data_IF_592911778021
#
_entry.id   IF_592911778021
#
_cell.length_a   1.000
_cell.length_b   1.000
_cell.length_c   1.000
_cell.angle_alpha   90.00
_cell.angle_beta   90.00
_cell.angle_gamma   90.00
#
_symmetry.space_group_name_H-M   'P 1'
#
loop_
_entity.id
_entity.type
_entity.pdbx_description
1 polymer ?
#
# COMPACT_ATOMS: atom_id res chain seq x y z
N UNK A 1 1.16 14.39 4.99
CA UNK A 1 0.35 14.49 5.71
C UNK A 1 -0.58 12.79 6.04
N UNK A 2 -0.98 12.35 6.81
CA UNK A 2 -1.50 10.99 6.66
C UNK A 2 -3.18 11.47 6.37
N UNK A 3 -3.05 9.82 5.54
CA UNK A 3 -4.68 9.98 5.09
C UNK A 3 -5.63 10.00 6.12
N UNK A 4 -7.02 10.61 5.74
CA UNK A 4 -7.92 10.81 6.78
C UNK A 4 -8.51 9.39 6.98
N UNK A 5 -7.93 8.92 8.01
CA UNK A 5 -8.89 7.62 8.49
C UNK A 5 -10.17 7.63 9.57
N UNK A 6 -10.74 6.82 8.89
CA UNK A 6 -11.81 7.07 10.42
C UNK A 6 -12.37 5.69 10.72
N UNK A 7 -12.25 4.97 11.66
CA UNK A 7 -12.66 3.67 12.39
C UNK A 7 -13.70 3.65 13.26
N UNK A 8 -15.21 2.93 12.28
CA UNK A 8 -16.18 3.37 12.85
C UNK A 8 -17.26 1.95 13.50
N UNK A 9 -17.42 1.40 14.26
CA UNK A 9 -17.79 0.62 14.73
C UNK A 9 -19.67 1.09 15.52
N UNK A 10 -20.47 0.78 14.62
CA UNK A 10 -21.92 1.42 15.01
C UNK A 10 -22.62 0.80 16.63
N UNK A 11 -22.55 1.55 17.63
CA UNK A 11 -23.52 1.28 18.84
C UNK A 11 -24.60 -0.03 18.48
N UNK A 12 -25.16 -0.28 17.61
CA UNK A 12 -26.21 -0.92 16.85
C UNK A 12 -26.05 -2.40 16.90
N UNK A 13 -25.07 -2.48 16.65
CA UNK A 13 -23.96 -3.59 16.38
C UNK A 13 -23.11 -4.13 17.32
N UNK A 14 -23.09 -5.52 17.44
CA UNK A 14 -22.13 -6.52 18.38
C UNK A 14 -20.62 -5.99 18.44
N UNK A 15 -20.04 -5.47 19.34
CA UNK A 15 -18.35 -5.17 19.26
C UNK A 15 -17.53 -6.37 18.67
N UNK A 16 -16.95 -5.91 17.38
CA UNK A 16 -16.19 -6.78 16.86
C UNK A 16 -14.89 -7.19 17.28
N UNK A 17 -14.71 -8.61 16.81
CA UNK A 17 -13.98 -9.38 17.92
C UNK A 17 -12.67 -9.25 16.96
N UNK A 18 -11.69 -8.17 16.87
CA UNK A 18 -10.27 -7.35 16.30
C UNK A 18 -10.51 -7.11 14.91
N UNK A 19 -11.60 -6.48 14.51
CA UNK A 19 -12.25 -5.76 13.08
C UNK A 19 -12.97 -4.84 13.76
N UNK A 20 -12.53 -4.01 12.50
CA UNK A 20 -13.50 -2.36 11.93
C UNK A 20 -14.52 -2.49 11.37
N UNK A 21 -16.14 -2.46 11.69
CA UNK A 21 -17.19 -2.64 10.54
C UNK A 21 -16.90 -1.74 9.18
N UNK A 22 -16.36 -0.34 9.80
CA UNK A 22 -16.44 0.63 8.58
C UNK A 22 -15.26 1.07 9.01
N UNK A 23 -14.16 0.89 8.04
CA UNK A 23 -13.35 2.62 7.24
C UNK A 23 -13.39 3.22 6.75
N UNK A 24 -13.52 4.58 6.69
CA UNK A 24 -13.55 5.70 5.84
C UNK A 24 -12.73 6.31 5.70
N UNK A 25 -12.15 6.82 4.50
CA UNK A 25 -11.21 7.58 4.00
C UNK A 25 -11.39 8.53 3.44
N UNK A 26 -11.20 9.86 3.98
CA UNK A 26 -11.72 11.06 2.97
C UNK A 26 -10.02 11.89 2.77
N UNK A 27 -10.63 12.79 1.63
CA UNK A 27 -9.27 13.79 1.14
C UNK A 27 -8.69 13.23 -0.12
N UNK A 28 -7.70 13.97 -0.80
CA UNK A 28 -7.40 13.20 -1.99
C UNK A 28 -6.08 12.25 -1.11
N UNK A 29 -6.31 11.28 -1.50
CA UNK A 29 -5.93 10.02 -1.56
C UNK A 29 -5.12 8.79 -2.26
N UNK A 30 -4.20 8.10 -2.19
CA UNK A 30 -4.17 6.96 -3.51
C UNK A 30 -4.44 5.65 -2.91
N UNK A 31 -5.46 4.68 -3.34
CA UNK A 31 -5.55 3.89 -3.54
C UNK A 31 -4.88 2.58 -3.56
N UNK A 32 -4.31 1.80 -2.77
CA UNK A 32 -3.74 0.69 -3.09
C UNK A 32 -4.24 -0.87 -3.14
N UNK A 33 -4.40 -1.20 -4.09
CA UNK A 33 -5.11 -2.64 -4.20
C UNK A 33 -3.76 -3.69 -4.39
N UNK A 34 -3.74 -4.95 -3.34
CA UNK A 34 -3.11 -5.74 -3.22
C UNK A 34 -3.39 -7.34 -3.37
N UNK A 35 -2.66 -7.96 -4.57
CA UNK A 35 -3.66 -8.86 -4.77
C UNK A 35 -2.90 -9.76 -3.52
N UNK A 36 -3.87 -11.10 -3.73
CA UNK A 36 -3.64 -12.47 -2.64
C UNK A 36 -2.37 -12.86 -2.73
N UNK A 37 -1.60 -12.74 -1.37
CA UNK A 37 -0.84 -13.25 -1.01
C UNK A 37 -0.94 -14.23 -0.05
N UNK A 38 -0.11 -15.45 -0.60
CA UNK A 38 0.66 -16.74 -0.09
C UNK A 38 1.69 -17.23 0.75
N UNK A 39 1.82 -18.25 1.22
CA UNK A 39 2.51 -18.62 2.17
C UNK A 39 3.91 -19.12 1.16
N UNK A 40 4.69 -18.45 0.14
CA UNK A 40 5.55 -18.41 -0.19
C UNK A 40 6.72 -18.24 -0.05
N UNK A 41 8.25 -18.49 -0.66
CA UNK A 41 9.39 -18.11 -0.43
C UNK A 41 9.94 -17.60 -2.08
N UNK A 42 10.70 -17.46 -1.85
CA UNK A 42 11.50 -16.50 -3.40
C UNK A 42 11.75 -17.52 -4.45
N UNK A 43 11.82 -18.74 -3.68
CA UNK A 43 11.81 -20.37 -4.90
C UNK A 43 10.48 -20.58 -5.03
N UNK A 44 9.54 -20.05 -4.97
CA UNK A 44 7.93 -20.08 -4.49
C UNK A 44 7.54 -21.43 -4.37
N UNK A 45 7.88 -21.84 -3.26
CA UNK A 45 7.85 -23.11 -2.49
C UNK A 45 7.07 -22.42 -1.42
N UNK A 46 6.07 -23.31 -0.51
CA UNK A 46 5.26 -23.08 0.92
C UNK A 46 6.05 -23.26 2.04
N UNK A 47 6.22 -22.11 2.43
CA UNK A 47 7.26 -22.21 3.91
C UNK A 47 6.04 -23.53 4.90
N UNK A 48 7.03 -24.22 5.53
CA UNK A 48 6.38 -25.20 6.65
C UNK A 48 5.65 -26.51 6.02
N UNK A 49 5.74 -26.30 4.87
CA UNK A 49 5.54 -27.24 3.75
C UNK A 49 3.92 -27.19 3.76
N UNK A 50 2.86 -28.37 3.23
CA UNK A 50 1.60 -28.32 3.03
C UNK A 50 0.63 -28.40 4.04
N UNK A 51 1.13 -28.86 5.38
CA UNK A 51 0.64 -28.63 6.66
C UNK A 51 0.84 -27.91 7.97
N UNK A 52 1.74 -26.95 7.29
CA UNK A 52 2.17 -25.82 8.60
C UNK A 52 1.41 -24.44 7.89
N UNK A 53 -0.08 -24.59 8.47
CA UNK A 53 -0.75 -23.64 8.59
C UNK A 53 -0.55 -21.99 9.60
N UNK A 54 0.24 -22.09 10.18
CA UNK A 54 0.90 -20.96 11.34
C UNK A 54 2.26 -20.33 10.39
N UNK A 55 2.94 -21.52 9.98
CA UNK A 55 3.99 -21.14 8.97
C UNK A 55 3.81 -20.24 7.96
N UNK A 56 2.73 -20.88 6.95
CA UNK A 56 2.33 -20.69 5.69
C UNK A 56 1.35 -18.92 6.14
N UNK A 57 0.77 -18.93 6.78
CA UNK A 57 -0.18 -17.67 7.56
C UNK A 57 0.42 -16.18 7.74
N UNK A 58 2.12 -16.87 8.39
CA UNK A 58 3.05 -15.72 9.22
C UNK A 58 3.62 -15.30 7.57
N UNK A 59 4.40 -15.89 6.94
CA UNK A 59 4.95 -15.69 5.16
C UNK A 59 3.83 -15.06 4.36
N UNK A 60 2.70 -15.46 4.59
CA UNK A 60 1.68 -14.61 3.73
C UNK A 60 1.74 -13.53 4.23
N UNK A 61 1.39 -12.84 5.73
CA UNK A 61 1.77 -11.37 6.00
C UNK A 61 2.60 -10.89 6.05
N UNK A 62 4.14 -11.65 5.29
CA UNK A 62 5.66 -10.80 5.14
C UNK A 62 5.65 -10.49 3.74
N UNK A 63 4.80 -11.17 3.00
CA UNK A 63 4.83 -11.22 1.68
C UNK A 63 4.05 -9.88 1.54
N UNK A 64 2.70 -9.86 2.42
CA UNK A 64 2.05 -8.79 2.08
C UNK A 64 2.64 -7.63 2.49
N UNK A 65 3.62 -7.11 3.99
CA UNK A 65 3.95 -6.39 4.20
C UNK A 65 5.33 -5.98 2.89
N UNK A 66 6.26 -6.92 2.15
CA UNK A 66 6.95 -6.66 1.09
C UNK A 66 5.84 -5.73 -0.08
N UNK A 67 4.76 -6.44 -0.30
CA UNK A 67 4.42 -5.32 -1.24
C UNK A 67 3.78 -4.29 -1.19
N UNK A 68 3.69 -3.75 0.41
CA UNK A 68 2.93 -2.13 0.80
C UNK A 68 4.26 -1.81 0.96
N UNK A 69 5.61 -2.16 1.37
CA UNK A 69 6.70 -1.69 0.98
C UNK A 69 7.00 -0.71 -0.09
N UNK A 70 6.37 -1.91 -1.21
CA UNK A 70 7.21 -1.51 -2.64
C UNK A 70 6.53 -0.07 -3.09
N UNK A 71 5.39 0.41 -2.14
CA UNK A 71 4.70 1.82 -2.35
C UNK A 71 4.89 2.57 -1.51
N UNK A 72 5.46 2.42 -0.59
CA UNK A 72 6.07 3.43 0.72
C UNK A 72 4.78 3.34 1.31
N UNK A 73 4.28 2.43 1.39
CA UNK A 73 2.90 2.11 2.80
C UNK A 73 3.33 1.25 3.91
N UNK A 74 2.20 0.71 4.92
CA UNK A 74 2.87 0.06 5.80
C UNK A 74 1.58 -0.71 6.46
N UNK A 75 1.71 -1.56 7.39
CA UNK A 75 0.27 -2.05 7.59
C UNK A 75 -0.48 -1.29 7.98
N UNK A 76 -0.07 -0.02 9.13
CA UNK A 76 -1.32 1.33 9.36
C UNK A 76 -1.65 1.86 8.17
N UNK A 77 -1.32 1.49 6.99
CA UNK A 77 -2.09 2.32 5.84
C UNK A 77 -3.31 1.48 5.33
N UNK A 78 -3.64 0.27 6.15
CA UNK A 78 -4.46 -1.12 5.36
C UNK A 78 -5.89 -0.68 5.81
N UNK A 79 -6.89 -0.47 5.05
CA UNK A 79 -8.28 -0.25 5.53
C UNK A 79 -9.14 -1.14 5.16
N UNK A 80 -8.93 -2.74 4.59
CA UNK A 80 -9.29 -3.79 4.00
C UNK A 80 -8.57 -5.01 4.20
N UNK A 81 -8.90 -6.17 4.77
CA UNK A 81 -8.21 -7.24 4.46
C UNK A 81 -9.41 -8.14 3.90
N UNK A 82 -9.24 -9.19 2.99
CA UNK A 82 -9.96 -10.62 2.96
C UNK A 82 -9.19 -11.85 3.59
N UNK A 83 -9.38 -12.39 3.95
CA UNK A 83 -9.08 -13.67 4.45
C UNK A 83 -9.54 -15.14 4.34
N UNK A 84 -8.55 -15.69 3.13
CA UNK A 84 -9.72 -17.17 2.45
C UNK A 84 -8.43 -18.07 3.38
N UNK A 85 -9.62 -19.04 4.44
CA UNK A 85 -8.51 -20.43 4.80
C UNK A 85 -9.33 -21.38 4.12
N UNK A 86 -8.48 -22.50 3.81
CA UNK A 86 -8.91 -23.95 3.43
C UNK A 86 -9.92 -24.59 4.89
N UNK A 87 -9.63 -24.25 5.84
CA UNK A 87 -9.78 -24.97 7.24
C UNK A 87 -10.34 -23.71 7.77
N UNK A 88 -11.51 -23.10 8.32
CA UNK A 88 -11.90 -22.99 9.44
C UNK A 88 -11.72 -22.92 10.95
N UNK A 89 -10.85 -24.10 10.87
CA UNK A 89 -9.99 -24.97 12.30
C UNK A 89 -8.74 -24.13 12.49
N UNK A 90 -8.69 -23.28 12.00
CA UNK A 90 -7.23 -22.77 11.74
C UNK A 90 -7.24 -21.23 11.97
N UNK A 91 -8.79 -20.74 12.43
CA UNK A 91 -9.01 -19.07 12.51
C UNK A 91 -8.28 -18.60 13.52
N UNK A 92 -8.17 -19.57 15.47
CA UNK A 92 -7.34 -19.07 16.60
C UNK A 92 -6.13 -18.73 15.70
N UNK A 93 -5.56 -19.64 15.21
CA UNK A 93 -3.92 -19.38 14.74
C UNK A 93 -3.97 -18.10 13.58
N UNK A 94 -5.06 -18.33 12.72
CA UNK A 94 -5.00 -16.88 11.86
C UNK A 94 -4.98 -15.50 13.06
N UNK A 95 -6.24 -15.64 13.96
CA UNK A 95 -6.09 -14.38 14.84
C UNK A 95 -4.51 -14.41 15.89
N UNK A 96 -3.90 -15.08 16.15
CA UNK A 96 -2.83 -14.58 16.65
C UNK A 96 -1.36 -14.54 16.12
N UNK A 97 -1.63 -14.66 14.65
CA UNK A 97 -0.54 -14.02 13.44
C UNK A 97 -0.94 -12.99 13.03
N UNK A 98 -2.35 -12.60 13.13
CA UNK A 98 -2.92 -11.21 12.46
C UNK A 98 -2.29 -10.50 13.46
N UNK A 99 -2.48 -10.52 14.71
CA UNK A 99 -2.50 -9.28 15.59
C UNK A 99 -1.32 -9.19 15.63
N UNK A 100 -0.09 -10.05 15.29
CA UNK A 100 1.47 -9.70 15.32
C UNK A 100 1.29 -8.66 14.63
N UNK A 101 0.82 -8.31 13.07
CA UNK A 101 1.20 -7.55 12.20
C UNK A 101 0.46 -5.89 12.13
N UNK A 102 -0.80 -6.15 12.81
CA UNK A 102 -2.02 -5.64 12.35
C UNK A 102 -2.17 -4.27 13.66
N UNK A 103 -2.89 -3.06 13.45
CA UNK A 103 -2.93 -2.68 14.70
C UNK A 103 -4.03 -3.22 15.39
N UNK A 104 -4.24 -3.45 16.53
CA UNK A 104 -5.50 -3.98 17.52
C UNK A 104 -5.91 -2.79 17.83
N UNK A 105 -5.62 -2.02 18.02
CA UNK A 105 -6.61 -0.78 18.47
C UNK A 105 -7.68 -0.07 17.07
N UNK A 106 -7.28 0.08 16.17
CA UNK A 106 -7.88 0.44 14.86
C UNK A 106 -6.83 -0.66 13.81
N UNK A 107 -7.88 -1.90 13.86
CA UNK A 107 -7.96 -2.64 13.12
C UNK A 107 -8.85 -2.41 11.77
N UNK A 108 -7.81 -3.07 10.18
CA UNK A 108 -8.84 -2.89 9.27
C UNK A 108 -9.80 -3.48 9.45
N UNK A 109 -11.09 -3.11 8.27
CA UNK A 109 -12.21 -3.66 8.06
C UNK A 109 -11.64 -5.15 7.78
N UNK A 110 -12.68 -6.30 8.06
CA UNK A 110 -12.07 -7.39 7.26
C UNK A 110 -13.13 -8.43 7.06
N UNK A 111 -12.79 -9.60 6.69
CA UNK A 111 -13.62 -10.61 5.93
C UNK A 111 -12.87 -11.57 6.15
N UNK A 112 -13.52 -12.72 6.73
CA UNK A 112 -12.33 -14.49 7.00
C UNK A 112 -13.49 -15.34 6.36
N UNK A 113 -13.16 -16.22 5.49
CA UNK A 113 -14.25 -17.03 4.50
C UNK A 113 -13.54 -18.20 4.50
N UNK A 114 -13.80 -19.69 4.91
CA UNK A 114 -13.88 -21.01 3.96
C UNK A 114 -14.00 -20.99 3.08
N UNK A 115 -12.72 -21.66 2.10
CA UNK A 115 -13.00 -21.99 0.68
C UNK A 115 -12.67 -23.38 0.42
N UNK A 116 -12.39 -24.32 -1.03
CA UNK A 116 -12.81 -25.48 -0.81
C UNK A 116 -11.10 -25.30 -1.37
N UNK A 117 -10.80 -24.29 -1.55
CA UNK A 117 -9.06 -24.59 -2.23
C UNK A 117 -8.69 -22.79 -2.79
N UNK A 118 -6.73 -23.06 -2.78
CA UNK A 118 -6.38 -22.15 -3.15
C UNK A 118 -5.54 -22.07 -4.43
N UNK A 119 -5.28 -21.30 -5.08
CA UNK A 119 -4.68 -21.40 -6.49
C UNK A 119 -3.42 -22.43 -5.97
N UNK A 120 -2.74 -22.67 -5.34
CA UNK A 120 -1.81 -23.23 -5.23
C UNK A 120 -1.69 -24.63 -4.33
N UNK A 121 -1.73 -25.56 -5.00
CA UNK A 121 -1.65 -27.00 -4.16
C UNK A 121 -1.02 -27.21 -2.44
N UNK A 122 -1.85 -27.53 -2.03
CA UNK A 122 -1.28 -27.77 -0.28
C UNK A 122 -1.03 -26.09 0.36
N UNK A 123 -1.79 -25.19 -0.04
CA UNK A 123 -1.65 -23.75 0.22
C UNK A 123 -3.13 -23.63 1.21
N UNK A 124 -2.68 -22.98 2.58
CA UNK A 124 -3.59 -23.28 3.74
C UNK A 124 -4.22 -22.01 4.24
N UNK A 125 -3.85 -20.95 3.39
CA UNK A 125 -3.95 -19.50 3.59
C UNK A 125 -3.78 -18.63 2.86
N UNK A 126 -4.39 -17.81 2.38
CA UNK A 126 -4.03 -16.25 1.56
C UNK A 126 -4.74 -15.24 1.74
N UNK A 127 -4.25 -13.98 1.75
CA UNK A 127 -4.81 -12.64 2.66
C UNK A 127 -4.61 -11.31 1.06
N UNK A 128 -5.55 -10.54 0.85
CA UNK A 128 -5.32 -9.54 0.18
C UNK A 128 -5.69 -8.52 0.55
N UNK A 129 -5.01 -7.30 0.37
CA UNK A 129 -5.19 -6.00 1.08
C UNK A 129 -5.58 -5.03 0.13
N UNK A 130 -6.61 -3.86 0.76
CA UNK A 130 -6.69 -2.34 0.34
C UNK A 130 -5.95 -1.40 1.07
N UNK A 131 -4.76 -0.64 0.50
CA UNK A 131 -4.45 0.19 1.62
C UNK A 131 -4.58 1.59 0.83
N UNK A 132 -4.62 2.81 1.99
CA UNK A 132 -4.68 4.09 1.34
C UNK A 132 -3.62 4.94 2.05
N UNK A 133 -3.07 5.50 1.30
CA UNK A 133 -2.37 6.86 1.42
C UNK A 133 -2.06 8.08 1.01
N UNK A 134 -1.83 9.09 1.99
CA UNK A 134 -1.99 10.30 1.23
C UNK A 134 -2.06 10.58 -0.04
N UNK A 135 -2.29 11.47 -0.78
CA UNK A 135 -1.87 11.64 -2.37
C UNK A 135 -0.51 12.47 -2.35
N UNK A 136 0.87 12.10 -2.59
CA UNK A 136 1.67 12.70 -3.23
C UNK A 136 1.41 14.04 -3.45
N UNK A 137 2.06 15.18 -2.57
CA UNK A 137 1.52 16.56 -2.77
C UNK A 137 2.31 16.74 -3.89
N UNK A 138 2.23 16.85 -5.45
CA UNK A 138 3.29 17.38 -6.34
C UNK A 138 3.95 18.09 -6.25
N UNK A 139 5.32 18.54 -5.69
CA UNK A 139 6.26 19.62 -5.35
C UNK A 139 6.04 20.74 -6.51
N UNK A 140 5.38 21.64 -5.77
CA UNK A 140 5.35 22.70 -6.95
C UNK A 140 6.41 23.12 -7.82
N UNK A 141 6.15 22.65 -9.27
CA UNK A 141 7.33 22.94 -9.88
C UNK A 141 8.12 24.50 -9.42
N UNK A 142 9.25 24.94 -9.00
CA UNK A 142 9.91 25.97 -8.79
C UNK A 142 9.64 27.02 -10.09
N UNK A 143 8.96 28.11 -10.59
CA UNK A 143 9.11 28.77 -11.60
C UNK A 143 9.91 29.16 -11.89
N UNK A 144 10.78 28.37 -13.15
CA UNK A 144 11.68 29.31 -13.47
C UNK A 144 12.19 30.91 -13.62
N UNK A 145 12.97 31.55 -13.12
CA UNK A 145 13.15 33.01 -13.32
C UNK A 145 13.30 33.43 -14.68
N UNK A 146 11.99 34.33 -14.78
CA UNK A 146 11.51 34.50 -16.30
C UNK A 146 12.93 35.50 -17.01
N UNK A 147 14.27 34.76 -17.40
CA UNK A 147 15.23 35.55 -18.33
C UNK A 147 15.13 36.92 -18.35
N UNK A 148 15.53 37.58 -17.98
CA UNK A 148 15.84 39.19 -18.16
C UNK A 148 15.92 39.60 -20.05
N UNK A 149 14.99 39.64 -20.45
CA UNK A 149 15.44 40.62 -21.82
C UNK A 149 16.38 41.32 -21.99
N UNK A 150 17.48 40.97 -22.14
CA UNK A 150 18.54 42.39 -22.09
C UNK A 150 18.67 43.18 -23.21
N UNK A 151 18.27 44.20 -22.99
CA UNK A 151 18.11 45.73 -24.24
C UNK A 151 20.00 45.34 -24.99
N UNK A 152 20.09 44.88 -25.76
CA UNK A 152 21.41 45.46 -26.74
C UNK A 152 21.34 46.76 -27.55
N UNK A 153 22.03 47.91 -27.55
CA UNK A 153 22.15 49.36 -27.72
C UNK A 153 23.33 49.05 -29.06
N UNK A 154 22.55 49.10 -29.89
CA UNK A 154 23.72 49.57 -31.39
C UNK A 154 24.17 50.44 -31.17
N UNK A 155 25.64 50.25 -31.41
CA UNK A 155 26.70 51.65 -31.68
C UNK A 155 26.65 51.28 -33.10
N UNK A 156 26.45 52.29 -33.61
CA UNK A 156 26.58 53.00 -34.90
C UNK A 156 28.25 53.26 -35.02
N UNK A 157 29.37 52.83 -35.39
CA UNK A 157 30.77 53.43 -35.54
C UNK A 157 31.28 53.76 -37.88
N UNK A 158 31.39 54.78 -37.81
CA UNK A 158 31.42 55.47 -38.97
C UNK A 158 32.69 54.68 -39.62
N UNK A 159 32.59 54.94 -40.99
CA UNK A 159 33.33 54.55 -42.27
C UNK A 159 34.89 55.43 -41.98
N UNK A 160 35.54 54.99 -42.80
CA UNK A 160 37.09 55.49 -42.98
C UNK A 160 37.65 54.87 -44.02
N UNK A 161 37.34 55.31 -45.33
CA UNK A 161 37.62 55.49 -46.68
C UNK A 161 39.44 55.36 -46.75
N UNK A 162 40.49 54.43 -47.38
CA UNK A 162 41.62 54.47 -47.98
C UNK A 162 42.16 53.26 -49.03
N UNK A 163 41.97 53.81 -49.96
CA UNK A 163 42.40 54.07 -51.06
C UNK A 163 44.24 53.46 -51.20
N UNK A 164 44.73 52.71 -52.08
CA UNK A 164 45.90 52.86 -52.92
C UNK A 164 46.47 51.58 -52.43
N UNK A 165 47.16 50.97 -53.04
CA UNK A 165 47.65 50.40 -54.50
C UNK A 165 47.14 49.32 -55.26
#
# INVERSE_FOLDING_TARGET
MAANLRFLNPKTMAPPPGYTYVVEATGPNRVIFIAGQLGLDLDNKLVGGAGDFRAQCAKAFENLGFALAAVGATFNDVVKINNYLTDMSHIGIFREVRDAFLHTKAPPASTTVAISALARPGALFEIEAVAVLPAKVAAKAAAKPAAAKGKSKASKSKASKKKKR
#
